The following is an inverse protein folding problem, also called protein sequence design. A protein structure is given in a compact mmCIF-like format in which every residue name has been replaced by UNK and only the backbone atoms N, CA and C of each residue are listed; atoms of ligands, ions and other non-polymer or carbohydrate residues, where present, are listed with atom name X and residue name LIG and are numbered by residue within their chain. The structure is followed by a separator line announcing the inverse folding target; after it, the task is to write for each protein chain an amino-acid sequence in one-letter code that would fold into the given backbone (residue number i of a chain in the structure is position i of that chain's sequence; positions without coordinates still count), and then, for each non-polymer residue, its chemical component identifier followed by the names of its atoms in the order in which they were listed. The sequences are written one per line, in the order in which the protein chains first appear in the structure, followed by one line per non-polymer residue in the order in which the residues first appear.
data_IF_492812540153
#
_entry.id   IF_492812540153
#
_cell.length_a   1.000
_cell.length_b   1.000
_cell.length_c   1.000
_cell.angle_alpha   90.00
_cell.angle_beta   90.00
_cell.angle_gamma   90.00
#
_symmetry.space_group_name_H-M   'P 1'
#
loop_
_entity.id
_entity.type
_entity.pdbx_description
1 polymer ?
#
# COMPACT_ATOMS: atom_id res chain seq x y z
N UNK A 1 -11.64 22.42 -40.91
CA UNK A 1 -12.23 21.73 -41.40
C UNK A 1 -11.63 20.23 -41.05
N UNK A 2 -11.79 19.42 -39.88
CA UNK A 2 -11.55 17.82 -39.47
C UNK A 2 -12.83 17.43 -38.94
N UNK A 3 -13.20 16.59 -39.72
CA UNK A 3 -14.24 15.51 -39.83
C UNK A 3 -13.53 15.13 -38.56
N UNK A 4 -13.17 14.52 -36.60
CA UNK A 4 -13.26 13.58 -36.71
C UNK A 4 -14.22 12.44 -36.61
N UNK A 5 -13.16 11.47 -36.46
CA UNK A 5 -14.09 10.34 -36.81
C UNK A 5 -14.96 10.03 -35.56
N UNK A 6 -16.10 10.59 -35.80
CA UNK A 6 -17.12 10.01 -34.18
C UNK A 6 -17.12 8.62 -34.17
N UNK A 7 -16.81 8.35 -32.69
CA UNK A 7 -17.64 6.89 -32.47
C UNK A 7 -16.11 5.96 -32.15
N UNK A 8 -14.82 6.34 -32.60
CA UNK A 8 -13.95 5.17 -31.45
C UNK A 8 -13.50 5.84 -30.46
N UNK A 9 -13.43 4.96 -29.25
CA UNK A 9 -12.60 4.76 -27.88
C UNK A 9 -11.30 4.98 -28.12
N UNK A 10 -11.04 6.42 -26.99
CA UNK A 10 -9.40 6.79 -26.95
C UNK A 10 -8.67 5.10 -26.77
N UNK A 11 -7.84 4.91 -27.27
CA UNK A 11 -6.89 3.74 -26.89
C UNK A 11 -6.54 3.63 -24.93
N UNK A 12 -5.95 4.98 -24.82
CA UNK A 12 -5.44 4.91 -22.77
C UNK A 12 -6.83 4.95 -22.54
N UNK A 13 -8.39 5.03 -22.60
CA UNK A 13 -9.56 5.25 -21.72
C UNK A 13 -9.61 3.53 -21.79
N UNK A 14 -9.78 2.79 -23.03
CA UNK A 14 -9.95 1.39 -23.59
C UNK A 14 -8.76 0.29 -22.66
N UNK A 15 -7.96 0.60 -22.73
CA UNK A 15 -7.02 0.09 -21.79
C UNK A 15 -7.26 0.00 -20.05
N UNK A 16 -7.70 1.23 -19.77
CA UNK A 16 -7.69 1.82 -18.23
C UNK A 16 -8.85 0.99 -17.82
N UNK A 17 -10.21 1.13 -18.86
CA UNK A 17 -11.23 0.27 -18.59
C UNK A 17 -10.99 -1.38 -18.27
N UNK A 18 -10.31 -1.52 -18.96
CA UNK A 18 -9.49 -3.41 -18.98
C UNK A 18 -8.77 -3.66 -17.48
N UNK A 19 -7.98 -2.58 -17.26
CA UNK A 19 -7.43 -2.87 -16.14
C UNK A 19 -8.40 -2.34 -14.72
N UNK A 20 -9.00 -1.38 -15.06
CA UNK A 20 -9.80 -1.24 -13.91
C UNK A 20 -11.28 -2.63 -13.39
N UNK A 21 -11.50 -3.18 -14.74
CA UNK A 21 -12.07 -4.29 -14.63
C UNK A 21 -11.69 -5.52 -14.39
N UNK A 22 -10.26 -5.63 -14.43
CA UNK A 22 -9.73 -6.85 -14.06
C UNK A 22 -9.45 -6.88 -12.69
N UNK A 23 -9.30 -5.05 -11.78
CA UNK A 23 -9.22 -5.27 -10.34
C UNK A 23 -10.25 -5.41 -9.88
N UNK A 24 -11.54 -4.86 -10.32
CA UNK A 24 -13.07 -5.43 -9.50
C UNK A 24 -13.15 -6.72 -10.00
N UNK A 25 -13.34 -7.76 -10.53
CA UNK A 25 -13.04 -9.13 -10.89
C UNK A 25 -12.34 -9.88 -9.84
N UNK A 26 -11.27 -9.56 -9.36
CA UNK A 26 -10.16 -9.81 -8.06
C UNK A 26 -10.87 -8.98 -6.69
N UNK A 27 -11.57 -8.36 -6.96
CA UNK A 27 -11.90 -7.93 -5.56
C UNK A 27 -13.59 -8.33 -4.99
N UNK A 28 -14.86 -8.50 -6.57
CA UNK A 28 -16.12 -9.04 -6.01
C UNK A 28 -16.31 -10.03 -6.51
N UNK A 29 -15.11 -10.91 -7.66
CA UNK A 29 -15.90 -12.44 -8.18
C UNK A 29 -15.52 -12.54 -9.50
N UNK A 30 -15.02 -13.30 -9.85
CA UNK A 30 -15.09 -13.77 -11.45
C UNK A 30 -16.79 -13.53 -11.97
N UNK A 31 -17.07 -12.74 -12.81
CA UNK A 31 -17.92 -12.42 -13.90
C UNK A 31 -18.72 -11.40 -12.75
N UNK A 32 -18.47 -10.85 -12.28
CA UNK A 32 -19.25 -9.45 -11.72
C UNK A 32 -19.57 -8.29 -12.76
N UNK A 33 -18.44 -8.11 -13.19
CA UNK A 33 -18.13 -6.83 -14.65
C UNK A 33 -18.91 -7.54 -15.36
N UNK A 34 -19.78 -6.58 -16.17
CA UNK A 34 -20.14 -7.30 -17.47
C UNK A 34 -19.10 -7.06 -18.93
N UNK A 35 -18.76 -8.54 -18.79
CA UNK A 35 -18.02 -8.21 -20.38
C UNK A 35 -17.96 -6.87 -21.12
N UNK A 36 -16.97 -6.12 -22.03
CA UNK A 36 -17.28 -5.23 -22.39
C UNK A 36 -17.64 -5.71 -23.92
N UNK A 37 -18.95 -5.50 -24.26
CA UNK A 37 -19.33 -5.62 -26.05
C UNK A 37 -20.41 -6.84 -25.96
N UNK A 38 -20.98 -7.06 -25.25
CA UNK A 38 -21.94 -8.29 -25.41
C UNK A 38 -23.41 -7.42 -25.32
N UNK A 39 -24.11 -7.57 -26.34
CA UNK A 39 -25.52 -7.35 -26.14
C UNK A 39 -26.20 -7.67 -25.04
N UNK A 40 -27.39 -6.75 -25.19
CA UNK A 40 -28.31 -7.21 -23.86
C UNK A 40 -29.33 -8.12 -24.59
N UNK A 41 -28.85 -9.55 -24.77
CA UNK A 41 -29.60 -10.76 -25.31
C UNK A 41 -29.69 -11.83 -23.78
N UNK A 42 -30.56 -11.70 -23.25
CA UNK A 42 -31.31 -12.69 -22.33
C UNK A 42 -30.64 -12.77 -21.09
N UNK A 43 -31.20 -12.17 -20.09
CA UNK A 43 -31.16 -12.04 -18.38
C UNK A 43 -32.69 -12.89 -18.44
N UNK A 44 -32.64 -13.60 -17.73
CA UNK A 44 -34.14 -14.29 -16.90
C UNK A 44 -33.90 -14.29 -15.48
N UNK A 45 -32.51 -13.64 -15.10
CA UNK A 45 -32.56 -13.51 -13.58
C UNK A 45 -32.87 -12.02 -13.06
N UNK A 46 -33.82 -11.55 -12.43
CA UNK A 46 -33.96 -10.03 -12.03
C UNK A 46 -32.62 -9.33 -11.75
N UNK A 47 -32.75 -7.77 -12.25
CA UNK A 47 -31.45 -7.33 -11.85
C UNK A 47 -31.64 -6.79 -10.60
N UNK A 48 -30.19 -7.12 -9.90
CA UNK A 48 -30.42 -7.16 -8.26
C UNK A 48 -30.78 -4.73 -8.13
N UNK A 49 -31.01 -4.78 -7.48
CA UNK A 49 -31.83 -3.37 -6.92
C UNK A 49 -30.50 -2.56 -6.88
N UNK A 50 -30.37 -1.27 -7.53
CA UNK A 50 -29.16 -0.43 -7.48
C UNK A 50 -28.71 -0.11 -5.80
N UNK A 51 -29.38 -0.46 -5.12
CA UNK A 51 -28.85 -0.28 -3.87
C UNK A 51 -28.20 -1.26 -3.06
N UNK A 52 -28.47 -3.02 -3.85
CA UNK A 52 -27.45 -3.93 -3.17
C UNK A 52 -26.07 -4.01 -3.87
N UNK A 53 -25.58 -3.34 -4.94
CA UNK A 53 -24.80 -3.14 -5.77
C UNK A 53 -23.95 -2.64 -4.79
N UNK A 54 -22.35 -3.41 -4.71
CA UNK A 54 -21.49 -2.78 -4.26
C UNK A 54 -20.53 -1.62 -4.44
N UNK A 55 -20.28 -0.77 -3.35
CA UNK A 55 -20.10 0.55 -3.42
C UNK A 55 -18.72 0.50 -3.21
N UNK A 56 -17.94 1.25 -4.31
CA UNK A 56 -16.91 1.67 -3.96
C UNK A 56 -16.44 3.15 -4.26
N UNK A 57 -15.57 3.73 -3.15
CA UNK A 57 -15.30 5.13 -3.15
C UNK A 57 -13.75 5.35 -4.26
N UNK A 58 -13.55 6.45 -4.59
CA UNK A 58 -12.60 6.99 -5.29
C UNK A 58 -11.94 8.06 -4.48
N UNK A 59 -10.96 7.90 -4.31
CA UNK A 59 -9.97 8.75 -3.76
C UNK A 59 -9.81 9.78 -4.77
N UNK A 60 -10.10 10.82 -4.61
CA UNK A 60 -10.17 11.83 -5.91
C UNK A 60 -9.24 13.17 -5.19
N UNK A 61 -8.01 13.92 -5.50
CA UNK A 61 -7.30 15.22 -5.21
C UNK A 61 -7.33 16.22 -6.13
N UNK A 62 -8.20 15.84 -7.55
CA UNK A 62 -8.66 17.16 -8.54
C UNK A 62 -7.32 16.77 -9.68
N UNK A 63 -6.30 16.32 -9.32
CA UNK A 63 -5.13 15.81 -10.06
C UNK A 63 -5.42 14.65 -11.11
N UNK A 64 -4.77 15.22 -12.23
CA UNK A 64 -5.24 14.21 -13.53
C UNK A 64 -5.33 12.88 -13.14
N UNK A 65 -4.41 11.90 -12.24
CA UNK A 65 -4.61 10.96 -11.88
C UNK A 65 -5.54 10.25 -11.18
N UNK A 66 -6.20 11.03 -10.52
CA UNK A 66 -7.28 10.46 -10.01
C UNK A 66 -8.61 11.10 -10.41
N UNK A 67 -8.63 12.04 -11.32
CA UNK A 67 -9.54 12.55 -12.17
C UNK A 67 -9.86 11.60 -13.49
N UNK A 68 -8.58 10.85 -13.82
CA UNK A 68 -9.12 9.54 -14.86
C UNK A 68 -9.35 8.69 -14.05
N UNK A 69 -8.88 8.34 -13.19
CA UNK A 69 -9.92 7.03 -12.84
C UNK A 69 -11.02 7.03 -12.19
N UNK A 70 -11.59 8.51 -11.61
CA UNK A 70 -13.26 8.86 -11.34
C UNK A 70 -13.36 8.11 -12.68
N UNK A 71 -13.52 9.44 -13.77
CA UNK A 71 -14.01 9.22 -15.04
C UNK A 71 -14.18 7.72 -15.50
N UNK A 72 -12.91 6.87 -15.24
CA UNK A 72 -13.07 5.39 -15.40
C UNK A 72 -14.30 4.60 -14.83
N UNK A 73 -14.40 4.62 -13.49
CA UNK A 73 -14.77 4.32 -12.50
C UNK A 73 -16.15 4.70 -12.63
N UNK A 74 -16.34 5.54 -12.97
CA UNK A 74 -18.23 6.48 -13.56
C UNK A 74 -18.37 5.65 -14.27
N UNK A 75 -18.08 4.96 -15.74
CA UNK A 75 -18.07 3.78 -16.46
C UNK A 75 -18.72 3.13 -16.29
N UNK A 76 -18.19 2.38 -15.00
CA UNK A 76 -18.74 1.20 -14.41
C UNK A 76 -19.87 1.29 -13.73
N UNK A 77 -20.26 2.56 -13.01
CA UNK A 77 -21.27 3.22 -12.18
C UNK A 77 -22.41 3.05 -13.25
N UNK A 78 -22.08 3.76 -14.61
CA UNK A 78 -23.37 4.27 -15.49
C UNK A 78 -23.77 2.60 -16.27
N UNK A 79 -23.22 1.54 -16.11
CA UNK A 79 -23.65 0.31 -16.55
C UNK A 79 -24.26 -0.59 -15.54
N UNK A 80 -24.35 0.01 -14.65
CA UNK A 80 -24.35 -1.01 -13.62
C UNK A 80 -23.98 -2.59 -12.54
N UNK A 81 -22.76 -2.25 -12.93
CA UNK A 81 -21.55 -2.97 -12.04
C UNK A 81 -21.65 -3.12 -10.85
N UNK A 82 -21.36 -1.75 -10.56
CA UNK A 82 -20.86 -1.31 -9.02
C UNK A 82 -21.75 0.25 -8.67
N UNK A 83 -21.58 0.54 -7.41
CA UNK A 83 -22.04 2.00 -7.40
C UNK A 83 -20.78 2.60 -7.12
N UNK A 84 -20.68 3.57 -7.52
CA UNK A 84 -19.37 4.45 -7.20
C UNK A 84 -19.33 6.05 -6.49
N UNK A 85 -19.00 5.73 -5.61
CA UNK A 85 -18.61 7.25 -5.08
C UNK A 85 -17.39 7.69 -5.13
N UNK A 86 -16.91 8.66 -4.27
CA UNK A 86 -15.98 9.57 -4.27
C UNK A 86 -15.36 10.39 -3.03
N UNK A 87 -13.97 10.17 -2.48
CA UNK A 87 -13.49 10.75 -1.05
C UNK A 87 -12.83 11.91 -1.73
N UNK A 88 -12.99 12.89 -1.14
CA UNK A 88 -11.80 14.36 -1.41
C UNK A 88 -11.16 14.78 -0.07
N UNK A 89 -10.03 14.70 0.02
CA UNK A 89 -9.40 15.14 1.61
C UNK A 89 -8.74 16.67 1.24
N UNK A 90 -9.47 17.18 2.03
CA UNK A 90 -8.58 18.51 1.66
C UNK A 90 -7.55 19.10 2.86
N UNK A 91 -6.38 18.64 2.86
CA UNK A 91 -5.37 19.03 3.45
C UNK A 91 -5.18 20.35 4.58
N UNK A 92 -5.93 21.39 3.99
CA UNK A 92 -5.82 23.16 4.20
C UNK A 92 -4.08 22.73 4.32
N UNK A 93 -3.50 22.59 3.30
CA UNK A 93 -2.01 23.29 3.17
C UNK A 93 -1.94 24.47 2.05
N UNK A 94 -2.97 24.60 1.27
CA UNK A 94 -2.81 25.90 0.51
C UNK A 94 -4.44 27.13 0.72
N UNK A 95 -3.66 28.07 -0.02
CA UNK A 95 -5.24 28.86 0.17
C UNK A 95 -6.24 28.56 -0.35
N UNK A 96 -6.28 28.21 -1.47
CA UNK A 96 -7.19 27.70 -2.53
C UNK A 96 -7.49 26.57 -2.56
N UNK A 97 -6.93 25.52 -1.23
CA UNK A 97 -7.40 23.86 -1.29
C UNK A 97 -8.79 23.76 -0.83
N UNK A 98 -9.95 24.86 -0.30
CA UNK A 98 -11.31 24.66 -0.34
C UNK A 98 -11.96 24.59 -1.30
N UNK A 99 -11.20 25.55 -2.52
CA UNK A 99 -12.07 25.79 -3.66
C UNK A 99 -11.59 24.54 -4.68
N UNK A 100 -10.29 24.50 -4.87
CA UNK A 100 -10.23 22.82 -5.70
C UNK A 100 -11.09 22.07 -5.02
N UNK A 101 -11.11 21.78 -3.79
CA UNK A 101 -11.79 20.29 -3.39
C UNK A 101 -13.12 20.49 -3.79
N UNK A 102 -14.08 22.06 -3.27
CA UNK A 102 -15.18 22.13 -4.30
C UNK A 102 -15.67 21.43 -5.41
N UNK A 103 -14.83 22.35 -6.49
CA UNK A 103 -14.72 22.37 -8.07
C UNK A 103 -14.67 20.64 -8.40
N UNK A 104 -13.38 19.81 -7.23
CA UNK A 104 -13.22 18.81 -8.03
C UNK A 104 -14.64 17.94 -7.71
N UNK A 105 -15.59 18.34 -5.96
CA UNK A 105 -16.72 17.21 -5.53
C UNK A 105 -17.39 17.79 -6.85
N UNK A 106 -17.86 18.93 -7.62
CA UNK A 106 -18.91 19.62 -8.57
C UNK A 106 -18.40 18.16 -9.78
N UNK A 107 -17.03 18.48 -10.49
CA UNK A 107 -16.62 17.27 -11.47
C UNK A 107 -17.52 15.88 -11.08
N UNK A 108 -16.98 15.46 -9.79
CA UNK A 108 -17.14 14.00 -9.67
C UNK A 108 -18.68 13.59 -9.63
N UNK A 109 -19.73 14.99 -9.48
CA UNK A 109 -20.83 15.11 -9.12
C UNK A 109 -21.41 14.91 -10.50
N UNK A 110 -20.71 15.78 -11.66
CA UNK A 110 -21.02 15.72 -12.89
C UNK A 110 -20.82 14.75 -13.86
N UNK A 111 -19.92 13.71 -13.20
CA UNK A 111 -19.44 12.19 -13.79
C UNK A 111 -20.85 11.46 -13.44
N UNK A 112 -21.39 11.68 -12.27
CA UNK A 112 -22.14 10.74 -11.77
C UNK A 112 -22.01 10.17 -10.77
N UNK A 113 -20.81 10.10 -10.13
CA UNK A 113 -20.71 9.52 -8.60
C UNK A 113 -20.97 9.95 -7.49
N UNK A 114 -21.79 9.21 -6.55
CA UNK A 114 -22.66 9.34 -5.49
C UNK A 114 -22.28 8.20 -4.74
N UNK A 115 -22.22 8.33 -3.38
CA UNK A 115 -21.83 9.78 -2.43
C UNK A 115 -20.46 10.37 -3.14
N UNK A 116 -20.73 11.95 -3.17
CA UNK A 116 -19.33 12.30 -3.28
C UNK A 116 -18.91 13.18 -1.52
N UNK A 117 -18.09 12.72 -1.27
CA UNK A 117 -17.76 13.04 0.19
C UNK A 117 -16.33 13.94 0.19
N UNK A 118 -16.22 15.15 1.24
CA UNK A 118 -15.03 15.90 0.86
C UNK A 118 -15.30 15.80 3.00
N UNK A 119 -14.21 15.45 3.28
CA UNK A 119 -13.30 15.55 4.56
C UNK A 119 -12.31 16.39 4.44
N UNK A 120 -12.62 17.14 5.35
CA UNK A 120 -11.52 18.21 6.16
C UNK A 120 -10.61 18.04 7.20
N UNK A 121 -9.08 17.97 6.93
CA UNK A 121 -8.18 16.92 8.09
C UNK A 121 -7.27 18.05 8.66
N UNK A 122 -7.19 17.95 9.84
CA UNK A 122 -5.74 18.81 9.95
C UNK A 122 -4.41 18.05 10.23
N UNK A 123 -4.08 18.31 9.86
CA UNK A 123 -2.45 17.76 9.49
C UNK A 123 -1.54 17.76 11.32
N UNK A 124 -1.11 16.86 11.75
CA UNK A 124 -0.53 17.20 12.93
C UNK A 124 0.75 17.77 13.00
N UNK A 125 1.23 18.47 13.53
CA UNK A 125 2.86 18.84 13.72
C UNK A 125 3.16 18.07 14.55
N UNK A 126 4.18 17.19 14.41
CA UNK A 126 4.53 16.39 15.34
C UNK A 126 5.76 16.12 14.78
N UNK A 127 6.87 14.85 15.37
CA UNK A 127 8.24 14.39 14.88
C UNK A 127 7.74 13.54 13.90
N UNK A 128 7.04 13.31 12.90
CA UNK A 128 6.48 12.91 11.96
C UNK A 128 7.08 14.02 10.47
N UNK A 129 7.63 13.94 10.04
CA UNK A 129 7.50 14.57 8.34
C UNK A 129 6.37 14.94 7.88
N UNK A 130 6.10 16.16 7.30
CA UNK A 130 4.70 16.74 6.51
C UNK A 130 3.81 15.71 5.99
N UNK A 131 5.10 14.76 5.28
CA UNK A 131 4.25 14.52 3.90
C UNK A 131 3.83 13.12 4.75
N UNK A 132 5.00 12.36 5.91
CA UNK A 132 4.25 11.48 6.55
C UNK A 132 2.52 11.44 7.36
N UNK A 133 2.71 12.57 7.97
CA UNK A 133 1.33 13.49 8.70
C UNK A 133 0.17 13.58 7.87
N UNK A 134 0.53 13.96 6.78
CA UNK A 134 -0.25 14.11 5.51
C UNK A 134 -1.21 13.03 5.38
N UNK A 135 -0.11 12.04 4.87
CA UNK A 135 -0.85 10.98 4.38
C UNK A 135 -1.57 10.07 5.51
N UNK A 136 -0.94 10.14 6.71
CA UNK A 136 -1.57 9.51 8.03
C UNK A 136 -2.73 10.16 8.13
N UNK A 137 -2.97 11.29 8.06
CA UNK A 137 -4.64 11.84 8.30
C UNK A 137 -5.10 11.73 6.97
N UNK A 138 -4.44 11.17 5.58
CA UNK A 138 -5.35 10.88 4.84
C UNK A 138 -5.99 9.61 4.22
N UNK A 139 -5.44 8.63 5.27
CA UNK A 139 -5.81 7.22 5.51
C UNK A 139 -6.72 7.05 6.46
N UNK A 140 -6.76 7.96 7.66
CA UNK A 140 -7.51 7.72 8.67
C UNK A 140 -9.46 8.42 7.96
N UNK A 141 -9.03 9.56 7.44
CA UNK A 141 -10.19 10.42 6.64
C UNK A 141 -11.32 9.15 5.58
N UNK A 142 -9.92 8.64 4.87
CA UNK A 142 -10.70 7.37 4.03
C UNK A 142 -11.42 5.95 4.91
N UNK A 143 -10.77 5.64 6.15
CA UNK A 143 -10.87 4.58 6.49
C UNK A 143 -12.51 5.49 7.34
N UNK A 144 -12.75 6.63 7.53
CA UNK A 144 -14.18 7.29 8.65
C UNK A 144 -15.14 7.03 6.95
N UNK A 145 -14.66 7.36 6.18
CA UNK A 145 -15.76 7.62 4.93
C UNK A 145 -15.91 5.89 4.28
N UNK A 146 -15.28 5.44 4.47
CA UNK A 146 -15.73 3.78 4.23
C UNK A 146 -16.31 3.00 5.35
N UNK A 147 -16.55 3.44 6.58
CA UNK A 147 -16.96 3.23 7.50
C UNK A 147 -18.26 3.50 7.80
N UNK A 148 -18.13 4.79 7.46
CA UNK A 148 -20.01 5.80 7.40
C UNK A 148 -20.88 5.11 5.95
N UNK A 149 -20.02 4.71 4.88
CA UNK A 149 -20.79 4.74 3.66
C UNK A 149 -21.04 3.06 3.64
N UNK A 150 -20.18 2.04 4.43
CA UNK A 150 -20.20 0.68 3.59
C UNK A 150 -19.36 0.24 2.75
N UNK A 151 -18.90 0.93 2.44
CA UNK A 151 -18.02 1.17 1.27
C UNK A 151 -16.88 0.12 1.18
N UNK A 152 -16.75 -0.97 0.40
CA UNK A 152 -16.42 -2.43 0.04
C UNK A 152 -14.52 -1.53 -0.28
N UNK A 153 -14.30 -1.08 -1.19
CA UNK A 153 -13.05 -0.41 -1.24
C UNK A 153 -12.63 1.04 -1.96
N UNK A 154 -11.22 1.77 -1.65
CA UNK A 154 -11.26 2.84 -2.39
C UNK A 154 -10.22 2.70 -3.13
N UNK A 155 -10.49 3.04 -4.28
CA UNK A 155 -9.63 2.96 -5.79
C UNK A 155 -8.59 4.34 -5.12
N UNK A 156 -7.56 4.52 -5.82
CA UNK A 156 -6.17 5.07 -5.59
C UNK A 156 -5.19 5.41 -7.09
N UNK A 157 -5.45 6.17 -7.53
CA UNK A 157 -4.99 6.65 -8.81
C UNK A 157 -3.39 6.74 -9.22
N UNK A 158 -2.95 5.91 -8.44
CA UNK A 158 -1.32 5.38 -8.47
C UNK A 158 -1.00 5.19 -9.59
N UNK A 159 0.08 5.27 -10.52
CA UNK A 159 0.44 4.68 -12.19
C UNK A 159 1.78 4.35 -11.85
N UNK A 160 2.06 3.75 -12.76
CA UNK A 160 3.07 3.13 -13.22
C UNK A 160 4.35 4.12 -13.02
N UNK A 161 4.65 5.39 -13.03
CA UNK A 161 5.35 6.44 -12.56
C UNK A 161 5.53 6.16 -11.17
N UNK A 162 4.68 6.27 -10.31
CA UNK A 162 4.50 6.10 -8.80
C UNK A 162 5.03 5.28 -8.66
N UNK A 163 5.15 3.87 -9.21
CA UNK A 163 5.28 2.90 -9.13
C UNK A 163 7.03 2.37 -8.94
N UNK A 164 7.23 3.25 -10.05
CA UNK A 164 9.05 3.69 -10.30
C UNK A 164 9.76 3.93 -9.35
N UNK A 165 9.16 5.36 -8.82
CA UNK A 165 9.65 6.45 -7.53
C UNK A 165 9.62 5.45 -6.42
N UNK A 166 8.18 4.80 -6.39
CA UNK A 166 8.52 3.75 -4.72
C UNK A 166 9.92 2.87 -4.83
N UNK A 167 10.05 1.91 -6.10
CA UNK A 167 11.31 1.32 -6.27
C UNK A 167 12.54 1.80 -6.11
N UNK A 168 12.48 2.95 -6.63
CA UNK A 168 13.70 4.09 -6.52
C UNK A 168 14.20 4.43 -4.83
N UNK A 169 12.43 4.76 -4.40
CA UNK A 169 12.78 5.16 -2.51
C UNK A 169 12.97 4.37 -1.97
N UNK A 170 12.97 2.83 -2.70
CA UNK A 170 13.24 1.57 -1.57
C UNK A 170 14.67 1.61 -2.09
N UNK A 171 14.95 1.80 -3.06
CA UNK A 171 16.46 1.26 -3.20
C UNK A 171 17.73 1.90 -2.81
N UNK A 172 17.33 3.23 -2.94
CA UNK A 172 18.10 4.16 -2.09
C UNK A 172 18.30 3.96 -0.45
N UNK A 173 16.81 3.47 -0.13
CA UNK A 173 17.28 2.63 1.88
C UNK A 173 17.80 2.02 2.00
N UNK A 174 17.84 1.19 1.02
CA UNK A 174 19.03 -0.60 1.41
C UNK A 174 18.08 -1.19 1.83
N UNK A 175 16.80 -1.77 1.46
CA UNK A 175 16.02 -2.05 2.30
C UNK A 175 15.67 -3.71 0.92
N UNK A 176 15.42 -4.80 1.50
CA UNK A 176 15.34 -5.77 1.25
C UNK A 176 13.74 -6.18 0.02
N UNK A 177 13.80 -7.46 -0.35
CA UNK A 177 12.88 -7.54 -1.29
C UNK A 177 11.81 -7.34 -1.33
N UNK A 178 11.08 -6.48 -0.43
CA UNK A 178 9.48 -6.08 0.45
C UNK A 178 9.46 -4.68 -0.70
N UNK A 179 10.65 -4.24 -0.21
CA UNK A 179 10.74 -2.21 -0.42
C UNK A 179 10.98 -2.28 -2.25
N UNK A 180 11.33 -3.24 -2.84
CA UNK A 180 11.42 -3.51 -4.19
C UNK A 180 10.40 -4.12 -5.20
N UNK A 181 9.54 -4.64 -4.45
CA UNK A 181 8.03 -5.35 -4.33
C UNK A 181 7.40 -3.81 -4.45
N UNK A 182 7.42 -2.48 -4.28
CA UNK A 182 6.88 -1.21 -4.69
C UNK A 182 5.49 -1.35 -3.70
N UNK A 183 4.42 -0.69 -4.61
CA UNK A 183 2.96 -0.81 -3.80
C UNK A 183 1.97 -2.21 -4.56
N UNK A 184 1.57 -2.67 -3.62
CA UNK A 184 0.87 -4.00 -4.39
C UNK A 184 -0.25 -3.27 -4.62
N UNK A 185 -1.00 -4.00 -6.01
CA UNK A 185 -2.38 -3.98 -6.46
C UNK A 185 -3.28 -3.58 -5.87
N UNK A 186 -3.06 -4.40 -4.61
CA UNK A 186 -4.55 -4.60 -3.45
C UNK A 186 -3.62 -4.70 -2.11
N UNK A 187 -4.21 -3.53 -1.18
CA UNK A 187 -3.86 -3.35 0.56
C UNK A 187 -5.40 -3.63 1.24
N UNK A 188 -4.88 -4.00 2.49
CA UNK A 188 -5.87 -4.45 3.14
C UNK A 188 -5.14 -3.48 4.56
N UNK A 189 -5.71 -2.55 5.27
CA UNK A 189 -4.84 -1.97 5.83
C UNK A 189 -6.03 -1.21 6.96
N UNK A 190 -5.81 -1.73 8.34
CA UNK A 190 -7.17 -0.95 9.15
C UNK A 190 -8.28 -1.00 9.06
N UNK A 191 -8.71 -2.61 8.34
CA UNK A 191 -10.08 -3.11 8.03
C UNK A 191 -10.15 -2.55 6.35
N UNK A 192 -9.55 -1.20 6.04
CA UNK A 192 -9.95 -0.99 4.54
C UNK A 192 -9.43 -1.64 3.38
N UNK A 193 -9.88 -2.00 2.10
CA UNK A 193 -8.89 -2.37 1.31
C UNK A 193 -8.91 -1.01 0.35
N UNK A 194 -7.95 -1.37 -0.07
CA UNK A 194 -7.31 -0.18 -1.36
C UNK A 194 -6.92 -0.82 -2.36
N UNK A 195 -7.88 -0.48 -3.40
CA UNK A 195 -7.01 -0.98 -5.57
C UNK A 195 -6.17 -0.09 -5.85
N UNK A 196 -5.08 -0.10 -6.55
CA UNK A 196 -4.32 0.71 -7.44
C UNK A 196 -4.50 -0.23 -8.74
N UNK A 197 -6.20 0.17 -9.51
CA UNK A 197 -6.12 -0.18 -10.71
C UNK A 197 -4.66 -0.38 -11.78
N UNK A 198 -4.32 1.10 -11.65
CA UNK A 198 -2.81 1.97 -12.75
C UNK A 198 -1.97 1.80 -12.71
N UNK A 199 -1.50 0.69 -11.62
CA UNK A 199 0.08 0.84 -11.74
C UNK A 199 0.89 0.20 -12.58
N UNK A 200 -0.21 -0.25 -13.63
CA UNK A 200 0.67 -0.63 -15.14
C UNK A 200 0.52 1.01 -16.35
N UNK A 201 -0.27 1.37 -15.88
CA UNK A 201 -0.65 3.16 -16.86
C UNK A 201 0.66 3.79 -16.77
N UNK A 202 0.78 4.55 -17.63
CA UNK A 202 2.03 5.70 -17.29
C UNK A 202 0.61 7.09 -17.22
N UNK A 203 1.62 7.75 -16.38
CA UNK A 203 0.81 9.12 -16.11
C UNK A 203 0.30 9.99 -17.18
N UNK A 204 1.39 9.71 -18.70
CA UNK A 204 0.72 10.33 -20.12
C UNK A 204 -0.86 9.99 -19.94
N UNK A 205 -1.03 8.67 -20.11
CA UNK A 205 -2.13 7.95 -20.26
C UNK A 205 -3.63 8.19 -19.48
N UNK A 206 -2.95 8.72 -18.35
CA UNK A 206 -4.09 9.48 -17.27
C UNK A 206 -4.29 10.85 -17.90
N UNK A 207 -3.34 12.03 -18.57
CA UNK A 207 -3.48 13.22 -19.37
C UNK A 207 -4.66 13.00 -20.25
N UNK A 208 -4.09 11.94 -21.31
CA UNK A 208 -4.76 11.50 -22.74
C UNK A 208 -6.21 10.85 -21.92
N UNK A 209 -6.28 10.43 -21.19
CA UNK A 209 -7.99 10.60 -20.49
C UNK A 209 -8.38 11.20 -20.03
N UNK A 210 -8.42 12.18 -19.31
CA UNK A 210 -8.45 13.55 -18.84
C UNK A 210 -9.23 14.07 -20.08
N UNK A 211 -8.38 14.25 -21.60
CA UNK A 211 -8.93 15.09 -22.34
C UNK A 211 -9.39 14.23 -23.19
N UNK A 212 -9.41 12.70 -23.24
CA UNK A 212 -10.86 12.33 -23.87
C UNK A 212 -12.24 12.37 -23.41
N UNK A 213 -12.03 12.58 -22.19
CA UNK A 213 -13.24 12.81 -21.51
C UNK A 213 -13.69 14.19 -20.83
N UNK A 214 -12.91 15.13 -21.19
CA UNK A 214 -13.25 16.50 -21.22
C UNK A 214 -13.08 16.83 -19.99
N UNK A 215 -12.31 16.26 -19.25
CA UNK A 215 -11.75 16.56 -18.05
C UNK A 215 -10.59 18.00 -17.71
N UNK A 216 -10.58 19.12 -17.12
CA UNK A 216 -9.64 19.69 -16.30
C UNK A 216 -9.40 19.56 -15.26
N UNK A 217 -8.38 18.61 -15.02
CA UNK A 217 -7.44 18.40 -13.94
C UNK A 217 -6.64 19.68 -13.44
N UNK A 218 -6.64 19.73 -12.08
CA UNK A 218 -6.18 20.73 -11.20
C UNK A 218 -4.31 20.44 -10.97
N UNK A 219 -3.46 21.18 -11.07
CA UNK A 219 -2.44 20.79 -11.21
C UNK A 219 -1.80 21.48 -10.39
N UNK A 220 -1.35 20.97 -9.23
CA UNK A 220 -1.01 21.28 -7.58
C UNK A 220 0.50 21.56 -8.34
N UNK A 221 0.96 23.03 -7.87
CA UNK A 221 2.25 23.51 -8.10
C UNK A 221 3.70 22.93 -7.06
N UNK A 222 2.80 22.58 -5.55
CA UNK A 222 4.37 21.75 -4.99
C UNK A 222 4.59 20.06 -6.10
N UNK A 223 3.95 19.74 -6.77
CA UNK A 223 4.50 18.71 -7.74
C UNK A 223 5.80 19.50 -8.21
N UNK A 224 6.24 20.43 -8.50
CA UNK A 224 7.19 20.86 -9.13
C UNK A 224 8.37 20.96 -7.70
N UNK A 225 8.14 21.10 -6.97
CA UNK A 225 8.73 21.08 -5.54
C UNK A 225 9.93 20.34 -5.72
N UNK A 226 11.45 20.20 -6.36
CA UNK A 226 12.36 19.64 -6.05
C UNK A 226 13.12 19.50 -4.94
N UNK A 227 12.92 20.06 -3.54
CA UNK A 227 13.28 19.91 -2.22
C UNK A 227 12.40 18.49 -1.79
N UNK A 228 11.11 18.13 -2.60
CA UNK A 228 10.75 17.16 -2.45
C UNK A 228 11.11 15.44 -2.86
N UNK A 229 11.81 14.66 -2.10
CA UNK A 229 12.58 13.43 -2.69
C UNK A 229 11.69 12.82 -3.66
N UNK A 230 10.15 12.50 -3.74
CA UNK A 230 9.71 11.94 -4.66
C UNK A 230 9.56 12.75 -6.22
N UNK A 231 8.85 14.27 -5.99
CA UNK A 231 9.47 15.59 -7.06
C UNK A 231 10.90 15.32 -7.73
N UNK A 232 12.01 14.89 -6.82
CA UNK A 232 13.02 15.51 -7.00
C UNK A 232 13.74 13.73 -8.13
N UNK A 233 12.81 12.64 -7.78
CA UNK A 233 13.06 11.50 -8.42
C UNK A 233 12.15 11.39 -10.01
N UNK A 234 11.22 12.13 -9.68
CA UNK A 234 9.92 12.26 -10.86
C UNK A 234 10.99 12.99 -11.76
N UNK A 235 11.31 14.47 -11.73
CA UNK A 235 11.78 15.15 -12.32
C UNK A 235 13.28 15.63 -12.67
N UNK A 236 14.20 14.75 -12.04
CA UNK A 236 15.74 14.76 -12.20
C UNK A 236 16.40 13.42 -12.30
N UNK A 237 15.80 12.07 -11.28
CA UNK A 237 16.66 11.16 -11.49
C UNK A 237 16.41 10.27 -12.28
N UNK A 238 14.79 9.63 -12.91
CA UNK A 238 14.25 8.77 -13.84
C UNK A 238 14.82 9.39 -14.90
N UNK A 239 14.57 10.80 -15.34
CA UNK A 239 14.67 11.16 -16.30
C UNK A 239 16.59 11.01 -17.48
N UNK A 240 16.81 11.47 -15.54
CA UNK A 240 19.04 11.23 -16.04
C UNK A 240 18.98 9.88 -16.19
N UNK A 241 18.59 8.56 -15.64
CA UNK A 241 18.41 7.36 -15.21
C UNK A 241 18.14 7.19 -16.92
N UNK A 242 16.98 7.26 -17.83
CA UNK A 242 16.48 7.29 -19.16
C UNK A 242 17.41 7.50 -20.48
N UNK A 243 17.82 8.97 -19.87
CA UNK A 243 19.15 9.11 -21.05
C UNK A 243 20.42 8.53 -20.89
N UNK A 244 21.02 8.32 -19.64
CA UNK A 244 22.21 7.56 -19.64
C UNK A 244 22.17 5.75 -19.96
N UNK A 245 21.18 5.24 -19.56
CA UNK A 245 20.68 3.75 -19.24
C UNK A 245 20.13 3.50 -20.62
N UNK A 246 19.52 4.25 -21.30
CA UNK A 246 18.41 4.07 -22.01
C UNK A 246 17.47 3.32 -21.97
N UNK A 247 16.16 3.19 -23.00
CA UNK A 247 15.09 2.32 -22.54
C UNK A 247 13.58 3.21 -21.62
N UNK A 248 12.79 2.33 -21.35
CA UNK A 248 11.90 2.90 -20.62
C UNK A 248 12.22 2.47 -19.32
N UNK A 249 13.13 3.16 -18.51
CA UNK A 249 13.79 2.76 -16.99
C UNK A 249 12.46 2.34 -15.57
N UNK A 250 11.44 3.42 -15.93
CA UNK A 250 10.13 3.58 -15.19
C UNK A 250 9.58 1.79 -15.53
N UNK A 251 9.18 1.74 -16.71
CA UNK A 251 8.59 0.09 -16.67
C UNK A 251 9.65 -0.74 -16.07
N UNK A 252 11.00 -0.71 -16.52
CA UNK A 252 11.63 -1.67 -15.73
C UNK A 252 11.87 -1.77 -13.82
N UNK A 253 11.44 -0.29 -14.11
CA UNK A 253 11.39 -1.01 -11.89
C UNK A 253 10.05 -1.07 -12.31
N UNK A 254 9.14 -0.93 -12.42
CA UNK A 254 7.92 -1.53 -11.76
C UNK A 254 7.45 -3.29 -12.62
N UNK A 255 8.16 -3.97 -13.58
CA UNK A 255 8.99 -5.04 -13.62
C UNK A 255 9.01 -5.48 -12.98
N UNK A 256 10.44 -5.26 -12.29
CA UNK A 256 11.10 -5.35 -11.34
C UNK A 256 9.97 -5.66 -9.96
N UNK A 257 8.90 -4.72 -9.71
CA UNK A 257 8.40 -4.54 -8.78
C UNK A 257 7.31 -6.06 -8.80
N UNK A 258 6.64 -5.62 -9.98
CA UNK A 258 6.01 -6.96 -9.97
C UNK A 258 6.72 -8.88 -10.06
N UNK A 259 7.80 -8.85 -10.32
CA UNK A 259 8.16 -9.79 -9.85
C UNK A 259 8.94 -10.13 -8.50
N UNK A 260 8.68 -9.26 -7.84
CA UNK A 260 9.32 -9.17 -6.42
C UNK A 260 8.52 -9.01 -5.46
N UNK A 261 6.95 -8.63 -5.97
CA UNK A 261 6.03 -8.35 -5.07
C UNK A 261 5.58 -9.89 -4.79
N UNK A 262 5.29 -10.96 -5.76
CA UNK A 262 4.76 -12.36 -5.00
C UNK A 262 5.98 -12.76 -4.40
N UNK A 263 7.37 -12.74 -4.48
CA UNK A 263 8.63 -13.26 -3.95
C UNK A 263 8.48 -12.98 -2.52
N UNK A 264 8.29 -11.79 -2.06
CA UNK A 264 8.25 -11.31 -0.84
C UNK A 264 6.96 -11.62 -0.16
N UNK A 265 6.07 -12.00 -1.07
CA UNK A 265 4.44 -12.79 -0.31
C UNK A 265 4.59 -13.74 0.18
N UNK A 266 5.47 -14.58 -0.32
CA UNK A 266 5.59 -16.17 -0.56
C UNK A 266 6.80 -16.02 1.11
N UNK A 267 7.87 -15.59 1.15
CA UNK A 267 8.55 -15.52 1.74
C UNK A 267 8.10 -14.81 3.46
N UNK A 268 7.40 -13.81 3.38
CA UNK A 268 6.79 -13.05 3.99
C UNK A 268 5.65 -14.57 5.11
N UNK A 269 4.59 -14.92 4.05
CA UNK A 269 3.93 -15.87 4.17
C UNK A 269 4.58 -17.17 5.38
N UNK A 270 5.58 -17.65 4.57
CA UNK A 270 6.51 -18.53 4.95
C UNK A 270 7.18 -18.03 6.46
N UNK A 271 7.63 -16.50 6.12
CA UNK A 271 8.07 -16.33 7.75
C UNK A 271 7.38 -16.47 8.84
N UNK A 272 5.91 -16.34 8.32
CA UNK A 272 5.13 -15.98 9.63
C UNK A 272 4.59 -17.65 10.23
N UNK A 273 4.57 -18.54 9.51
CA UNK A 273 4.83 -19.69 9.93
C UNK A 273 5.56 -20.27 10.62
N UNK A 274 7.28 -20.02 10.29
CA UNK A 274 8.49 -20.50 11.05
C UNK A 274 8.31 -19.51 12.15
N UNK A 275 8.00 -18.14 12.39
CA UNK A 275 7.48 -17.06 13.52
C UNK A 275 6.91 -18.27 14.48
N UNK A 276 5.78 -18.32 14.00
CA UNK A 276 4.85 -19.54 15.04
C UNK A 276 5.61 -20.77 15.42
N UNK A 277 6.28 -21.58 14.69
CA UNK A 277 7.13 -22.49 14.98
C UNK A 277 8.00 -22.64 16.18
N UNK A 278 8.62 -21.42 16.06
CA UNK A 278 9.98 -21.10 17.07
C UNK A 278 9.58 -20.58 18.15
N UNK A 279 8.45 -19.96 18.27
CA UNK A 279 7.66 -18.81 19.67
C UNK A 279 8.09 -20.13 20.62
N UNK A 280 8.92 -19.86 22.07
CA UNK A 280 8.57 -20.85 23.39
C UNK A 280 7.30 -20.36 23.72
N UNK A 281 6.34 -21.45 24.31
CA UNK A 281 4.87 -21.54 24.74
C UNK A 281 4.79 -20.43 25.82
N UNK A 282 3.69 -19.89 25.52
CA UNK A 282 3.46 -18.57 27.00
C UNK A 282 3.16 -19.43 28.57
N UNK A 283 3.69 -18.37 29.29
CA UNK A 283 4.73 -18.67 30.86
C UNK A 283 5.97 -19.16 30.77
N UNK A 284 6.28 -19.63 29.68
CA UNK A 284 8.09 -19.73 29.61
C UNK A 284 8.76 -19.16 30.94
N UNK A 285 9.16 -19.58 31.55
CA UNK A 285 9.44 -18.99 33.10
C UNK A 285 11.53 -17.72 32.27
N UNK A 286 11.26 -17.09 32.70
CA UNK A 286 12.85 -16.27 32.28
C UNK A 286 13.50 -15.81 33.54
N UNK A 287 14.33 -15.88 34.48
CA UNK A 287 15.30 -15.33 34.83
C UNK A 287 15.58 -13.88 35.17
N UNK A 288 15.07 -12.87 35.87
CA UNK A 288 14.62 -11.39 35.62
C UNK A 288 14.19 -10.50 34.85
N UNK A 289 13.43 -11.72 33.96
CA UNK A 289 12.34 -11.00 33.03
C UNK A 289 10.86 -11.51 33.67
N UNK A 290 10.22 -10.77 34.16
CA UNK A 290 8.76 -10.83 34.63
C UNK A 290 7.49 -9.81 33.54
N UNK A 291 7.67 -10.48 32.40
CA UNK A 291 6.36 -9.65 31.70
C UNK A 291 6.46 -10.43 30.89
N UNK A 292 5.18 -10.38 30.42
CA UNK A 292 4.07 -11.33 30.09
C UNK A 292 3.79 -10.95 28.52
N UNK A 293 4.20 -9.70 28.75
CA UNK A 293 4.68 -8.83 26.94
C UNK A 293 5.75 -9.40 26.21
N UNK A 294 6.63 -10.27 26.97
CA UNK A 294 8.02 -10.94 26.32
C UNK A 294 7.65 -11.81 25.50
N UNK A 295 8.31 -11.91 23.97
CA UNK A 295 8.90 -12.47 22.92
C UNK A 295 9.60 -13.18 23.31
N UNK A 296 9.52 -14.82 22.86
CA UNK A 296 10.64 -15.43 23.61
C UNK A 296 10.35 -16.74 22.10
N UNK A 297 11.58 -16.87 21.87
CA UNK A 297 11.92 -17.66 20.63
C UNK A 297 13.43 -19.12 20.99
N UNK A 298 12.94 -19.71 20.55
CA UNK A 298 13.89 -21.21 20.49
C UNK A 298 15.13 -21.03 19.44
N UNK A 299 16.25 -20.38 20.32
CA UNK A 299 17.71 -20.06 19.44
C UNK A 299 17.76 -21.30 18.22
N UNK A 300 17.89 -22.19 18.70
CA UNK A 300 18.62 -23.51 17.64
C UNK A 300 17.37 -23.51 16.67
N UNK A 301 16.14 -23.83 16.94
CA UNK A 301 15.52 -23.35 16.14
C UNK A 301 15.50 -22.61 14.97
N UNK A 302 16.29 -20.69 15.41
CA UNK A 302 15.73 -19.88 14.81
C UNK A 302 17.00 -19.88 13.77
N UNK A 303 18.43 -20.52 14.76
CA UNK A 303 19.24 -20.56 14.13
C UNK A 303 19.73 -21.59 12.85
N UNK A 304 18.43 -22.40 12.68
CA UNK A 304 18.33 -23.35 11.76
C UNK A 304 17.33 -22.79 10.66
N UNK A 305 17.25 -21.87 10.51
CA UNK A 305 15.88 -21.18 9.47
C UNK A 305 16.99 -20.86 8.19
N UNK A 306 16.38 -20.48 7.24
CA UNK A 306 16.93 -20.28 5.89
C UNK A 306 17.85 -18.82 6.14
N UNK A 307 18.37 -18.38 6.12
CA UNK A 307 19.32 -16.91 6.62
C UNK A 307 17.68 -15.77 5.99
N UNK A 308 17.07 -16.05 4.53
CA UNK A 308 16.03 -14.99 4.27
C UNK A 308 14.77 -15.33 5.02
N UNK A 309 14.14 -16.06 5.88
CA UNK A 309 13.34 -16.33 6.80
C UNK A 309 13.69 -15.75 7.89
N UNK A 310 14.56 -16.25 8.53
CA UNK A 310 15.52 -15.53 9.78
C UNK A 310 15.20 -14.70 10.12
N UNK A 311 15.63 -13.70 9.22
CA UNK A 311 15.29 -12.25 9.12
C UNK A 311 14.54 -11.57 9.48
N UNK A 312 13.12 -11.95 8.57
CA UNK A 312 11.79 -12.18 8.63
C UNK A 312 11.09 -12.40 10.35
N UNK A 313 11.87 -13.41 10.51
CA UNK A 313 11.38 -14.00 12.24
C UNK A 313 11.43 -13.01 13.18
N UNK A 314 13.09 -12.62 12.76
CA UNK A 314 13.41 -11.66 14.21
C UNK A 314 12.87 -9.74 14.20
N UNK A 315 12.55 -9.97 12.40
CA UNK A 315 11.61 -8.69 12.77
C UNK A 315 10.00 -9.08 13.41
N UNK A 316 9.60 -9.66 12.78
CA UNK A 316 8.41 -10.34 13.47
C UNK A 316 8.35 -10.41 15.08
N UNK A 317 9.16 -10.73 15.48
CA UNK A 317 9.60 -10.80 16.87
C UNK A 317 9.10 -9.30 17.82
N UNK A 318 10.49 -8.76 17.12
CA UNK A 318 10.57 -7.31 17.17
C UNK A 318 9.25 -6.14 17.53
N UNK A 319 8.41 -6.60 16.08
CA UNK A 319 6.93 -6.13 16.34
C UNK A 319 5.88 -6.48 17.10
N UNK A 320 5.77 -7.78 17.07
CA UNK A 320 5.34 -8.78 18.12
C UNK A 320 5.85 -8.20 19.69
N UNK A 321 7.02 -8.08 20.31
CA UNK A 321 7.02 -7.26 21.68
C UNK A 321 6.81 -5.75 21.26
N UNK A 322 6.10 -5.21 20.53
CA UNK A 322 5.58 -3.80 20.47
C UNK A 322 6.33 -2.83 20.12
N UNK A 323 7.58 -3.17 19.27
CA UNK A 323 8.75 -2.28 18.32
C UNK A 323 7.82 -2.12 17.13
N UNK A 324 9.15 -1.40 16.59
CA UNK A 324 8.75 -0.89 14.96
C UNK A 324 9.71 -1.73 14.08
N UNK A 325 9.63 -1.67 12.97
CA UNK A 325 10.30 -2.68 11.92
C UNK A 325 11.81 -2.15 11.88
N UNK A 326 12.57 -2.94 12.20
CA UNK A 326 13.84 -2.81 12.32
C UNK A 326 14.71 -2.57 11.06
N UNK A 327 15.92 -1.50 10.86
CA UNK A 327 16.93 -1.84 10.09
C UNK A 327 17.62 -2.55 9.56
N UNK A 328 18.19 -2.86 8.33
CA UNK A 328 19.20 -4.10 8.59
C UNK A 328 20.44 -4.19 9.60
N UNK A 329 20.94 -3.50 10.04
CA UNK A 329 22.08 -3.59 10.72
C UNK A 329 21.65 -4.18 12.29
N UNK A 330 20.79 -3.53 12.31
CA UNK A 330 19.78 -3.79 13.44
C UNK A 330 19.49 -5.20 13.83
N UNK A 331 19.09 -5.94 12.63
CA UNK A 331 18.55 -7.07 12.07
C UNK A 331 19.86 -7.85 12.55
N UNK A 332 20.81 -7.35 11.33
CA UNK A 332 21.85 -8.58 11.99
C UNK A 332 22.49 -8.21 13.27
N UNK A 333 22.45 -7.53 14.19
CA UNK A 333 22.73 -7.45 15.30
C UNK A 333 22.26 -8.25 16.27
N UNK A 334 20.58 -8.18 16.40
CA UNK A 334 20.28 -9.22 17.05
C UNK A 334 20.40 -10.80 15.98
N UNK A 335 20.42 -11.07 14.86
CA UNK A 335 20.52 -11.95 14.42
C UNK A 335 22.24 -12.76 14.50
N UNK A 336 23.12 -12.06 15.18
CA UNK A 336 24.18 -12.39 16.13
C UNK A 336 23.96 -13.40 17.33
N UNK A 337 23.03 -13.02 17.79
CA UNK A 337 22.83 -13.69 18.51
C UNK A 337 22.36 -15.48 18.69
N UNK A 338 21.62 -15.58 17.45
CA UNK A 338 21.79 -17.22 16.93
C UNK A 338 22.93 -17.92 16.78
N UNK A 339 24.33 -16.95 16.69
CA UNK A 339 25.48 -17.83 16.65
C UNK A 339 25.74 -18.62 18.28
N UNK A 340 26.35 -19.75 18.51
CA UNK A 340 26.75 -20.49 19.44
C UNK A 340 27.51 -19.56 20.17
N UNK A 341 28.34 -18.51 20.18
CA UNK A 341 29.30 -18.18 21.12
C UNK A 341 29.01 -16.36 21.04
N UNK A 342 27.73 -16.11 20.60
CA UNK A 342 27.63 -14.47 20.95
C UNK A 342 27.42 -14.01 22.45
N UNK A 343 27.97 -12.72 22.15
CA UNK A 343 27.73 -11.83 23.31
C UNK A 343 26.20 -12.21 24.07
N UNK A 344 25.89 -12.16 25.24
CA UNK A 344 24.40 -11.72 25.76
C UNK A 344 23.99 -9.98 26.19
N UNK A 345 24.62 -9.46 25.62
CA UNK A 345 24.40 -8.08 26.03
C UNK A 345 23.08 -7.45 25.69
N UNK A 346 22.40 -6.91 25.86
CA UNK A 346 21.12 -6.09 25.22
C UNK A 346 21.28 -5.80 23.97
N UNK A 347 20.88 -6.40 22.53
CA UNK A 347 20.38 -5.29 21.43
C UNK A 347 19.20 -4.46 21.68
N UNK A 348 19.82 -3.01 21.46
CA UNK A 348 18.08 -2.25 21.32
C UNK A 348 17.98 -2.06 20.38
N UNK A 349 16.17 -2.35 20.20
CA UNK A 349 15.52 -2.15 18.86
C UNK A 349 14.68 -1.35 18.65
N UNK A 350 14.55 -0.75 17.48
CA UNK A 350 13.46 0.61 17.40
C UNK A 350 11.91 0.11 18.05
N UNK A 351 11.28 1.16 17.95
CA UNK A 351 10.18 0.86 19.19
C UNK A 351 10.33 0.69 20.46
N UNK A 352 11.23 1.13 21.04
CA UNK A 352 12.00 0.57 23.10
C UNK A 352 11.63 -1.06 22.94
N UNK A 353 12.03 -1.66 22.08
CA UNK A 353 12.82 -2.91 22.77
C UNK A 353 14.03 -3.15 22.54
N UNK A 354 14.13 -4.08 23.99
CA UNK A 354 15.16 -4.78 24.06
C UNK A 354 15.40 -6.28 23.37
N UNK A 355 16.39 -6.43 23.16
CA UNK A 355 16.48 -7.96 22.60
C UNK A 355 17.60 -8.70 23.79
N UNK A 356 17.64 -9.68 24.20
CA UNK A 356 18.54 -10.48 25.14
C UNK A 356 18.65 -12.10 24.56
N UNK A 357 19.95 -12.40 25.22
CA UNK A 357 19.73 -14.28 24.91
C UNK A 357 20.08 -14.41 26.11
N UNK A 358 19.13 -15.46 26.84
CA UNK A 358 19.22 -16.45 27.94
C UNK A 358 19.29 -17.93 27.17
N UNK A 359 20.34 -18.53 28.19
CA UNK A 359 20.43 -19.69 28.13
C UNK A 359 19.94 -20.67 29.32
N UNK A 360 19.44 -22.01 28.95
CA UNK A 360 19.00 -22.24 29.90
C UNK A 360 17.95 -22.63 30.63
N UNK A 361 17.10 -21.79 29.47
CA UNK A 361 15.62 -21.70 29.88
C UNK A 361 14.74 -22.95 29.98
N UNK A 362 13.79 -23.38 30.90
CA UNK A 362 13.32 -24.28 31.26
C UNK A 362 11.98 -24.10 30.31
N UNK A 363 11.90 -25.18 28.95
CA UNK A 363 10.95 -25.33 27.98
C UNK A 363 9.86 -25.93 29.01
N UNK A 364 8.33 -25.09 29.38
CA UNK A 364 7.44 -25.34 29.92
C UNK A 364 6.56 -26.89 29.42
N UNK A 365 6.50 -27.39 28.35
CA UNK A 365 6.18 -28.62 28.55
C UNK A 365 7.07 -29.74 28.61
N UNK A 366 7.92 -29.42 27.68
CA UNK A 366 8.97 -30.81 28.07
C UNK A 366 9.72 -30.83 28.93
N UNK A 367 9.93 -29.42 29.42
CA UNK A 367 11.28 -29.48 30.56
C UNK A 367 12.56 -29.51 30.25
N UNK A 368 12.55 -29.93 29.05
CA UNK A 368 14.48 -29.66 28.59
C UNK A 368 14.61 -28.11 28.80
N UNK A 369 16.21 -28.11 28.73
CA UNK A 369 16.88 -26.77 28.94
C UNK A 369 16.94 -26.29 27.36
N UNK A 370 16.33 -25.71 27.15
CA UNK A 370 16.23 -24.17 25.90
C UNK A 370 17.53 -22.96 26.02
N UNK A 371 18.10 -22.63 24.85
CA UNK A 371 18.65 -21.11 24.98
C UNK A 371 17.34 -20.71 24.34
N UNK A 372 17.20 -19.36 24.52
CA UNK A 372 15.84 -17.95 24.03
C UNK A 372 16.76 -17.29 23.11
N UNK A 373 16.11 -16.45 22.55
CA UNK A 373 15.66 -15.38 22.10
C UNK A 373 14.95 -14.50 22.77
N UNK A 374 15.05 -13.24 23.76
CA UNK A 374 14.17 -12.91 24.80
C UNK A 374 14.24 -11.26 24.19
N UNK A 375 12.79 -10.89 23.31
CA UNK A 375 12.74 -9.27 23.16
C UNK A 375 11.68 -8.56 24.26
N UNK A 376 11.87 -7.81 24.64
CA UNK A 376 11.29 -7.23 26.03
C UNK A 376 11.21 -5.48 25.52
N UNK A 377 9.56 -5.30 25.80
CA UNK A 377 9.28 -3.76 25.44
C UNK A 377 10.49 -3.05 26.77
N UNK A 378 10.60 -2.22 26.28
CA UNK A 378 11.33 -1.04 27.41
C UNK A 378 10.40 -0.03 27.66
N UNK A 379 9.86 0.24 29.17
CA UNK A 379 9.24 1.14 29.44
C UNK A 379 9.88 2.68 29.01
N UNK A 380 9.66 3.43 27.83
CA UNK A 380 10.17 5.06 28.08
C UNK A 380 9.64 5.86 29.54
#
# INVERSE_FOLDING_TARGET
MQNGRAGRLHPAVGTARRHLAAALEKLLGAGSIKATGRSRTSRTAPEPDAADLPLLLVACSGGPDSLALAAIAAHFARRSDVRVGAIIVDHGLQEDSAAVAAQTAQTLTDLGLHPVITEKVQVPVGNMGPEMAARTARYAAFKKAVEATGARAVLLGHTLDDQAETVLLGLSRGSGTRSLAGMPPVRVEGGVTYLRPFLGLRRADMLDICEAETLTPWIDPTNADQSLMRARIRHSVLPYLEEHLGGDVARSLARTAAVAGPDADYLDEQAREAFEGVLLPAGTAVRGIEREDAVLLDRAQVAALHPALRLRVLAAACKAAGGENPGFERLQALDSFTAEYAVAGPVQMPGHVSAYRRRKVAHPVTGERVDALVLVPTRG
#
